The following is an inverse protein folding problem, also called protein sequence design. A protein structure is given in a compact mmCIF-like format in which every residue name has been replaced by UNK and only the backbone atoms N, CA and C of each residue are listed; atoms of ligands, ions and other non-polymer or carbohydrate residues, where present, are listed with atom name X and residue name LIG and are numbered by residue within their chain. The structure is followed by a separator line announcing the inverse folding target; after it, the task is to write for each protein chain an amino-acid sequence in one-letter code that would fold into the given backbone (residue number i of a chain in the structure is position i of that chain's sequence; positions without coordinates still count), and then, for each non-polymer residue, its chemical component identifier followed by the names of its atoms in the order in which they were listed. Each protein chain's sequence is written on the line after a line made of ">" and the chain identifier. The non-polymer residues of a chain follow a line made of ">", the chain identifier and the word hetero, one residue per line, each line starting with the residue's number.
data_IF_682654351158
#
_entry.id   IF_682654351158
#
_cell.length_a   1.000
_cell.length_b   1.000
_cell.length_c   1.000
_cell.angle_alpha   90.00
_cell.angle_beta   90.00
_cell.angle_gamma   90.00
#
_symmetry.space_group_name_H-M   'P 1'
#
loop_
_entity.id
_entity.type
_entity.pdbx_description
1 polymer ?
#
# COMPACT_ATOMS: atom_id res chain seq x y z
N UNK A 1 7.52 19.77 5.58
CA UNK A 1 6.68 19.25 4.85
C UNK A 1 7.72 18.32 3.84
N UNK A 2 6.84 16.94 4.37
CA UNK A 2 7.92 15.83 3.01
C UNK A 2 7.42 15.31 1.75
N UNK A 3 7.64 17.07 1.16
CA UNK A 3 6.76 17.01 0.02
C UNK A 3 7.96 16.09 -1.06
N UNK A 4 9.35 15.81 -0.74
CA UNK A 4 9.94 15.34 -1.49
C UNK A 4 10.64 14.14 -0.82
N UNK A 5 9.85 13.05 0.34
CA UNK A 5 9.83 11.91 0.52
C UNK A 5 9.90 10.76 -0.45
N UNK A 6 11.06 9.88 -0.92
CA UNK A 6 10.27 9.02 -1.76
C UNK A 6 10.53 7.54 -1.41
N UNK A 7 10.96 7.35 -0.38
CA UNK A 7 11.40 6.25 0.42
C UNK A 7 10.60 6.67 1.46
N UNK A 8 9.37 5.87 2.46
CA UNK A 8 9.17 5.50 3.88
C UNK A 8 9.10 3.69 3.89
N UNK A 9 9.62 3.77 5.09
CA UNK A 9 9.67 2.47 5.50
C UNK A 9 9.25 2.98 7.17
N UNK A 10 8.01 1.86 7.42
CA UNK A 10 7.38 1.80 8.33
C UNK A 10 7.15 0.44 9.31
N UNK A 11 8.46 -0.28 9.00
CA UNK A 11 8.69 -2.05 8.78
C UNK A 11 8.72 -1.91 10.70
N UNK A 12 8.05 -3.29 10.58
CA UNK A 12 8.59 -3.77 12.54
C UNK A 12 7.67 -3.00 13.27
N UNK A 13 6.88 -2.33 13.45
CA UNK A 13 5.98 -1.51 13.88
C UNK A 13 4.82 -2.59 14.69
N UNK A 14 5.27 -3.51 15.14
CA UNK A 14 3.87 -4.16 16.13
C UNK A 14 2.90 -3.37 16.32
N UNK A 15 3.18 -2.41 16.79
CA UNK A 15 2.08 -1.58 17.29
C UNK A 15 1.46 -0.69 16.22
N UNK A 16 1.83 -0.40 14.97
CA UNK A 16 1.16 0.51 13.88
C UNK A 16 0.08 0.05 13.56
N UNK A 17 -1.17 0.42 14.05
CA UNK A 17 -2.48 -0.42 13.70
C UNK A 17 -3.30 0.43 12.89
N UNK A 18 -2.93 1.96 12.53
CA UNK A 18 -3.66 2.77 11.77
C UNK A 18 -2.24 3.68 10.83
N UNK A 19 -2.86 3.74 9.96
CA UNK A 19 -2.02 4.93 9.17
C UNK A 19 -3.21 6.45 9.00
N UNK A 20 -2.14 7.20 8.67
CA UNK A 20 -2.69 8.53 8.72
C UNK A 20 -3.72 8.51 7.43
N UNK A 21 -4.46 9.73 7.40
CA UNK A 21 -5.59 9.88 6.47
C UNK A 21 -4.79 10.87 5.15
N UNK A 22 -3.58 11.74 6.10
CA UNK A 22 -2.79 12.62 5.38
C UNK A 22 -1.84 11.97 4.71
N UNK A 23 -1.39 10.37 4.72
CA UNK A 23 -0.33 10.04 3.73
C UNK A 23 -0.53 10.16 2.53
N UNK A 24 -1.40 10.09 1.51
CA UNK A 24 -1.87 11.04 0.30
C UNK A 24 -1.56 12.38 -0.01
N UNK A 25 -0.54 12.68 1.17
CA UNK A 25 0.24 14.25 0.89
C UNK A 25 1.65 13.96 0.45
N UNK A 26 2.06 12.72 0.43
CA UNK A 26 3.17 12.38 0.31
C UNK A 26 3.83 12.58 -1.65
N UNK A 27 3.34 13.66 -2.27
CA UNK A 27 3.00 13.65 -3.84
C UNK A 27 4.31 12.57 -4.32
N UNK A 28 5.55 12.85 -4.11
CA UNK A 28 6.60 12.03 -4.58
C UNK A 28 7.01 10.86 -4.15
N UNK A 29 6.24 10.19 -3.53
CA UNK A 29 6.77 8.98 -2.59
C UNK A 29 6.51 7.53 -3.83
N UNK A 30 7.52 7.00 -4.01
CA UNK A 30 7.74 5.95 -5.22
C UNK A 30 7.83 4.37 -4.20
N UNK A 31 8.26 4.42 -2.93
CA UNK A 31 8.08 3.13 -2.06
C UNK A 31 7.63 3.20 -0.68
N UNK A 32 6.77 2.67 -0.25
CA UNK A 32 6.09 2.67 0.97
C UNK A 32 5.85 0.93 1.61
N UNK A 33 7.17 0.78 2.39
CA UNK A 33 6.80 -0.21 3.49
C UNK A 33 6.15 -0.13 4.65
N UNK A 34 5.59 -1.22 4.40
CA UNK A 34 4.42 -1.60 5.85
C UNK A 34 4.58 -2.78 6.25
N UNK A 35 5.82 -4.18 5.69
CA UNK A 35 6.00 -4.33 6.30
C UNK A 35 5.72 -5.16 7.74
N UNK A 36 4.94 -6.01 8.29
CA UNK A 36 4.95 -6.78 9.85
C UNK A 36 4.05 -5.60 10.31
N UNK A 37 3.33 -4.70 9.65
CA UNK A 37 2.40 -3.84 10.51
C UNK A 37 1.16 -4.94 10.83
N UNK A 38 0.67 -4.23 12.67
CA UNK A 38 -0.53 -4.15 12.77
C UNK A 38 -2.03 -3.94 12.21
N UNK A 39 -2.02 -3.02 10.74
CA UNK A 39 -2.90 -2.14 10.14
C UNK A 39 -4.00 -3.32 9.87
N UNK A 40 -5.65 -2.83 9.83
CA UNK A 40 -6.62 -3.13 9.76
C UNK A 40 -7.02 -3.05 8.20
N UNK A 41 -6.80 -1.70 8.02
CA UNK A 41 -7.44 -0.85 6.74
C UNK A 41 -6.03 -0.01 6.04
N UNK A 42 -5.67 -0.05 4.73
CA UNK A 42 -5.09 1.14 4.29
C UNK A 42 -5.88 2.62 3.76
N UNK A 43 -5.59 3.48 3.97
CA UNK A 43 -6.90 4.54 4.20
C UNK A 43 -6.37 5.17 2.65
N UNK A 44 -8.13 5.15 2.18
CA UNK A 44 -8.18 5.59 0.98
C UNK A 44 -7.59 6.46 0.58
N UNK A 45 -6.77 7.60 0.68
CA UNK A 45 -5.35 8.46 0.57
C UNK A 45 -4.63 8.11 -0.16
N UNK A 46 -4.03 6.54 0.39
CA UNK A 46 -2.94 6.42 -0.74
C UNK A 46 -3.27 6.15 -2.44
N UNK A 47 -4.32 6.08 -2.57
CA UNK A 47 -4.86 6.13 -4.27
C UNK A 47 -4.54 7.63 -4.62
N UNK A 48 -3.84 8.69 -3.37
CA UNK A 48 -3.19 9.80 -4.43
C UNK A 48 -1.70 9.86 -4.61
N UNK A 49 -1.34 8.92 -3.85
CA UNK A 49 0.38 8.91 -4.66
C UNK A 49 0.57 8.24 -5.71
N UNK A 50 0.44 9.34 -6.78
CA UNK A 50 0.60 8.98 -8.31
C UNK A 50 1.63 8.56 -8.29
N UNK A 51 2.87 8.50 -7.73
CA UNK A 51 4.10 8.31 -8.06
C UNK A 51 4.91 6.79 -7.32
N UNK A 52 4.05 6.02 -6.83
CA UNK A 52 4.20 4.95 -6.08
C UNK A 52 4.43 3.53 -6.74
N UNK A 53 5.60 3.48 -6.33
CA UNK A 53 6.13 2.36 -7.54
C UNK A 53 5.89 0.88 -6.91
N UNK A 54 6.32 0.68 -5.13
CA UNK A 54 5.94 0.12 -4.77
C UNK A 54 5.01 0.45 -3.28
N UNK A 55 4.43 -0.95 -3.00
CA UNK A 55 3.66 -0.88 -1.68
C UNK A 55 4.03 -2.44 -1.17
N UNK A 56 4.76 -2.28 0.21
CA UNK A 56 4.71 -3.65 0.75
C UNK A 56 3.79 -3.75 2.09
N UNK A 57 3.30 -4.83 2.06
CA UNK A 57 2.22 -5.42 2.75
C UNK A 57 2.71 -6.68 3.66
N UNK A 58 3.55 -7.36 3.22
CA UNK A 58 4.53 -8.67 3.68
C UNK A 58 4.05 -8.58 5.34
N UNK A 59 3.25 -9.50 5.89
CA UNK A 59 2.98 -10.01 7.06
C UNK A 59 2.05 -9.30 7.80
N UNK A 60 1.31 -8.26 7.18
CA UNK A 60 0.42 -7.58 7.64
C UNK A 60 -0.97 -8.34 7.73
N UNK A 61 -0.32 -9.46 8.58
CA UNK A 61 -2.18 -10.25 9.07
C UNK A 61 -3.22 -9.95 9.31
N UNK A 62 -3.40 -8.65 9.80
CA UNK A 62 -4.72 -8.31 10.01
C UNK A 62 -5.33 -7.05 9.45
N UNK A 63 -4.40 -7.22 7.95
CA UNK A 63 -5.10 -6.56 7.23
C UNK A 63 -6.16 -7.04 5.93
N UNK A 64 -7.94 -6.06 6.04
CA UNK A 64 -8.49 -6.97 5.81
C UNK A 64 -9.21 -6.34 4.47
N UNK A 65 -8.76 -5.61 3.99
CA UNK A 65 -8.66 -5.09 2.54
C UNK A 65 -7.75 -3.91 2.53
N UNK A 66 -8.19 -4.01 0.75
CA UNK A 66 -7.49 -2.74 0.11
C UNK A 66 -8.46 -2.03 -0.17
N UNK A 67 -7.91 -0.14 -0.58
CA UNK A 67 -8.81 0.40 -0.92
C UNK A 67 -9.44 0.21 -2.25
N UNK A 68 -10.41 0.40 -2.94
CA UNK A 68 -11.37 0.20 -4.06
C UNK A 68 -11.07 0.82 -5.11
N UNK A 69 -10.38 2.28 -5.07
CA UNK A 69 -9.70 2.99 -6.30
C UNK A 69 -7.88 2.30 -6.13
N UNK A 70 -7.41 1.64 -5.60
CA UNK A 70 -5.77 0.98 -5.92
C UNK A 70 -5.42 1.47 -7.15
N UNK A 71 -6.11 1.11 -8.27
CA UNK A 71 -6.37 1.31 -9.67
C UNK A 71 -5.75 2.39 -10.26
N UNK A 72 -5.97 3.78 -8.79
CA UNK A 72 -5.77 4.93 -9.54
C UNK A 72 -3.95 5.28 -9.26
N UNK A 73 -3.02 4.40 -8.66
CA UNK A 73 -1.80 4.33 -8.59
C UNK A 73 -1.21 3.70 -10.20
N UNK A 74 -1.20 4.57 -11.04
CA UNK A 74 -0.86 4.26 -12.33
C UNK A 74 0.43 3.62 -12.48
N UNK A 75 1.19 3.98 -11.57
CA UNK A 75 2.95 4.11 -11.54
C UNK A 75 2.76 2.91 -10.61
N UNK A 76 2.09 2.04 -10.53
CA UNK A 76 2.61 1.08 -9.42
C UNK A 76 2.80 0.11 -10.00
N UNK A 77 4.14 -0.90 -9.62
CA UNK A 77 4.68 -1.63 -10.52
C UNK A 77 4.29 -3.29 -9.88
N UNK A 78 4.51 -2.81 -8.32
CA UNK A 78 5.02 -4.28 -7.26
C UNK A 78 3.69 -3.78 -6.06
N UNK A 79 2.87 -5.13 -5.98
CA UNK A 79 2.19 -5.06 -4.66
C UNK A 79 2.63 -5.73 -3.60
N UNK A 80 3.04 -5.76 -2.57
CA UNK A 80 3.72 -7.54 -2.13
C UNK A 80 2.40 -7.85 -1.11
N UNK A 81 1.40 -8.67 -0.75
CA UNK A 81 0.46 -9.21 0.43
C UNK A 81 1.10 -10.15 0.78
N UNK A 82 1.99 -10.84 0.46
CA UNK A 82 2.31 -12.32 1.31
C UNK A 82 2.55 -11.87 2.65
N UNK A 83 1.44 -13.17 3.21
CA UNK A 83 1.12 -13.15 4.56
C UNK A 83 -0.07 -11.96 5.11
N UNK A 84 -0.62 -11.28 4.43
CA UNK A 84 -1.63 -10.28 4.38
C UNK A 84 -3.37 -10.47 4.59
N UNK A 85 -3.88 -10.44 5.54
CA UNK A 85 -5.26 -10.99 5.68
C UNK A 85 -6.55 -10.89 4.94
N UNK A 86 -6.10 -10.43 4.08
CA UNK A 86 -6.85 -10.35 2.51
C UNK A 86 -7.37 -11.23 2.21
N UNK A 87 -8.56 -11.07 1.76
CA UNK A 87 -9.40 -12.44 1.14
C UNK A 87 -9.74 -11.83 -0.50
N UNK A 88 -9.41 -10.69 -1.19
CA UNK A 88 -9.88 -10.25 -2.37
C UNK A 88 -8.96 -9.14 -3.22
N UNK A 89 -8.86 -8.87 -3.85
CA UNK A 89 -7.84 -7.44 -4.08
C UNK A 89 -9.19 -6.63 -4.69
N UNK A 90 -9.00 -5.15 -5.14
CA UNK A 90 -9.55 -4.54 -5.68
C UNK A 90 -10.46 -4.60 -6.77
N UNK A 91 -11.13 -4.26 -7.27
CA UNK A 91 -11.70 -4.61 -8.78
C UNK A 91 -11.18 -3.72 -9.77
N UNK A 92 -10.50 -2.65 -9.43
CA UNK A 92 -9.82 -1.45 -9.81
C UNK A 92 -8.11 -1.94 -10.35
N UNK A 93 -7.91 -3.02 -9.53
CA UNK A 93 -6.35 -3.83 -9.79
C UNK A 93 -5.90 -3.92 -11.05
N UNK A 94 -7.20 -4.42 -12.05
CA UNK A 94 -6.83 -4.56 -13.86
C UNK A 94 -6.83 -3.85 -14.07
N UNK A 95 -7.11 -2.32 -13.23
CA UNK A 95 -6.70 -0.82 -14.14
C UNK A 95 -4.74 -0.88 -14.44
N UNK A 96 -4.06 -1.23 -13.60
CA UNK A 96 -2.87 -1.71 -13.19
C UNK A 96 -1.54 -2.81 -14.67
N UNK A 97 -1.79 -2.31 -15.49
CA UNK A 97 -1.13 -3.09 -16.69
C UNK A 97 0.48 -3.33 -16.10
N UNK A 98 0.75 -5.08 -16.13
CA UNK A 98 2.06 -5.02 -15.50
C UNK A 98 2.28 -5.26 -13.84
N UNK A 99 1.41 -4.94 -12.96
CA UNK A 99 1.58 -4.79 -11.71
C UNK A 99 1.87 -6.45 -11.74
N UNK A 100 3.13 -6.49 -10.93
CA UNK A 100 3.24 -7.37 -10.48
C UNK A 100 2.74 -7.64 -8.98
N UNK A 101 1.71 -8.79 -8.37
CA UNK A 101 1.43 -8.93 -7.47
C UNK A 101 2.06 -10.30 -6.52
N UNK A 102 2.57 -10.07 -5.51
CA UNK A 102 3.30 -11.03 -4.62
C UNK A 102 2.31 -11.76 -3.54
N UNK A 103 2.15 -12.81 -2.95
CA UNK A 103 1.42 -13.30 -1.92
C UNK A 103 0.03 -13.54 -2.04
N UNK A 104 -0.75 -13.35 -3.64
CA UNK A 104 -2.06 -13.69 -3.56
C UNK A 104 -2.12 -14.42 -4.42
N UNK A 105 -2.61 -15.55 -4.50
CA UNK A 105 -3.19 -16.65 -5.68
C UNK A 105 -5.19 -16.64 -5.75
#
# INVERSE_FOLDING_TARGET
>A
MLKHLKILLLTGGKVLKKLPEDLGLLESLEKLNLAYCKIRDVPSSICKLKHLKKLDLHNCDQLERLPEKLGDIKCLEQLDVEGAGISHLPQSISLLNGLKIVGFK
#
